data_IF_172085170799
#
_entry.id   IF_172085170799
#
_cell.length_a   1.000
_cell.length_b   1.000
_cell.length_c   1.000
_cell.angle_alpha   90.00
_cell.angle_beta   90.00
_cell.angle_gamma   90.00
#
_symmetry.space_group_name_H-M   'P 1'
#
loop_
_entity.id
_entity.type
_entity.pdbx_description
1 polymer ?
#
# COMPACT_ATOMS: atom_id res chain seq x y z
N UNK A 1 37.56 -35.26 11.45
CA UNK A 1 36.31 -34.85 11.68
C UNK A 1 35.67 -33.31 11.29
N UNK A 2 35.78 -32.71 10.06
CA UNK A 2 35.39 -31.74 9.85
C UNK A 2 33.82 -31.51 8.81
N UNK A 3 33.18 -30.47 10.13
CA UNK A 3 31.41 -30.59 9.73
C UNK A 3 31.44 -29.29 8.90
N UNK A 4 31.52 -29.30 7.59
CA UNK A 4 30.97 -28.45 6.10
C UNK A 4 29.71 -27.73 6.99
N UNK A 5 29.63 -26.51 7.59
CA UNK A 5 28.93 -25.98 7.65
C UNK A 5 28.06 -25.08 6.11
N UNK A 6 26.90 -26.18 5.88
CA UNK A 6 26.04 -25.79 4.55
C UNK A 6 25.09 -24.93 5.06
N UNK A 7 25.45 -23.28 4.53
CA UNK A 7 24.88 -22.20 4.47
C UNK A 7 23.88 -22.64 3.65
N UNK A 8 22.21 -23.37 4.44
CA UNK A 8 21.09 -23.10 4.08
C UNK A 8 20.55 -21.50 3.50
N UNK A 9 20.69 -21.33 2.35
CA UNK A 9 19.74 -20.11 1.55
C UNK A 9 18.53 -20.17 1.99
N UNK A 10 17.82 -19.16 3.06
CA UNK A 10 16.83 -19.26 3.68
C UNK A 10 16.30 -18.22 3.05
N UNK A 11 15.28 -18.28 1.14
CA UNK A 11 14.50 -17.97 0.72
C UNK A 11 13.30 -17.31 1.77
N UNK A 12 12.98 -16.41 2.28
CA UNK A 12 12.22 -15.70 3.35
C UNK A 12 11.15 -15.39 2.44
N UNK A 13 10.03 -16.04 2.77
CA UNK A 13 8.57 -15.73 1.79
C UNK A 13 8.28 -14.33 2.50
N UNK A 14 8.04 -13.53 1.12
CA UNK A 14 7.71 -11.96 0.90
C UNK A 14 6.90 -11.72 2.06
N UNK A 15 7.05 -11.56 3.16
CA UNK A 15 5.84 -11.00 4.05
C UNK A 15 5.02 -9.64 3.54
N UNK A 16 3.84 -10.14 2.85
CA UNK A 16 2.61 -9.37 3.03
C UNK A 16 2.68 -8.62 4.44
N UNK A 17 3.03 -7.67 4.35
CA UNK A 17 3.06 -6.91 5.85
C UNK A 17 1.47 -6.20 5.23
N UNK A 18 0.98 -6.05 6.65
CA UNK A 18 -0.32 -5.89 7.09
C UNK A 18 -0.38 -4.42 7.38
N UNK A 19 -1.21 -3.75 7.06
CA UNK A 19 -1.50 -1.93 7.29
C UNK A 19 -2.10 -1.82 8.94
N UNK A 20 -0.82 -0.88 9.62
CA UNK A 20 -1.27 -1.02 10.87
C UNK A 20 -2.26 -0.36 11.18
N UNK A 21 -2.93 -0.99 12.43
CA UNK A 21 -4.03 -0.21 13.02
C UNK A 21 -4.11 1.53 13.05
N UNK A 22 -2.97 2.15 12.78
CA UNK A 22 -3.26 3.71 13.03
C UNK A 22 -3.09 3.98 11.23
N UNK A 23 -3.18 2.98 10.57
CA UNK A 23 -3.54 3.03 9.29
C UNK A 23 -2.34 3.83 8.64
N UNK A 24 -0.89 3.23 8.84
CA UNK A 24 0.26 3.11 8.35
C UNK A 24 0.67 2.27 7.68
N UNK A 25 1.46 2.18 6.42
CA UNK A 25 2.32 1.15 5.84
C UNK A 25 3.75 1.10 5.61
N UNK A 26 4.60 0.20 6.60
CA UNK A 26 6.06 0.92 6.05
C UNK A 26 6.23 2.01 7.08
N UNK A 27 5.75 2.52 7.88
CA UNK A 27 5.68 3.67 8.47
C UNK A 27 5.13 4.79 7.66
N UNK A 28 4.64 4.78 6.30
CA UNK A 28 4.07 5.79 6.00
C UNK A 28 2.28 6.08 6.02
N UNK A 29 1.81 7.01 6.59
CA UNK A 29 0.02 7.39 6.75
C UNK A 29 -0.26 6.68 4.86
N UNK A 30 -1.28 6.16 5.21
CA UNK A 30 -2.63 5.95 4.21
C UNK A 30 -3.12 6.74 3.62
N UNK A 31 -3.21 8.12 3.61
CA UNK A 31 -3.50 9.25 3.59
C UNK A 31 -3.19 10.35 3.14
N UNK A 32 -4.06 10.97 2.65
CA UNK A 32 -3.07 12.53 1.73
C UNK A 32 -3.30 12.35 0.28
N UNK A 33 -2.12 13.49 -0.21
CA UNK A 33 -2.12 13.17 -1.91
C UNK A 33 -1.35 12.05 -2.20
N UNK A 34 -2.00 11.74 -3.04
CA UNK A 34 -1.30 10.24 -3.97
C UNK A 34 -0.96 10.79 -5.17
N UNK A 35 0.13 10.52 -5.90
CA UNK A 35 0.47 10.79 -7.13
C UNK A 35 0.32 9.31 -7.71
N UNK A 36 -0.49 8.72 -8.80
CA UNK A 36 0.33 7.47 -9.85
C UNK A 36 1.58 7.30 -10.93
N UNK A 37 1.99 7.11 -10.33
CA UNK A 37 3.29 6.77 -11.48
C UNK A 37 3.66 5.38 -11.84
N UNK A 38 4.38 5.18 -13.48
CA UNK A 38 4.73 4.08 -13.61
C UNK A 38 6.06 3.61 -13.10
N UNK A 39 6.72 4.43 -12.60
CA UNK A 39 8.69 4.20 -12.28
C UNK A 39 8.75 4.76 -10.87
N UNK A 40 9.63 4.24 -10.06
CA UNK A 40 10.07 4.23 -8.98
C UNK A 40 8.70 4.64 -8.14
N UNK A 41 7.80 4.04 -7.78
CA UNK A 41 6.26 3.66 -6.65
C UNK A 41 7.07 3.40 -5.21
N UNK A 42 6.17 4.19 -4.19
CA UNK A 42 6.64 3.99 -3.10
C UNK A 42 5.85 2.49 -2.70
N UNK A 43 4.66 2.68 -3.08
CA UNK A 43 3.93 1.15 -2.91
C UNK A 43 3.37 0.91 -4.18
N UNK A 44 3.00 -0.45 -4.02
CA UNK A 44 2.41 -1.15 -5.38
C UNK A 44 0.75 -1.20 -5.13
N UNK A 45 0.22 -1.23 -5.58
CA UNK A 45 -1.34 -1.30 -5.25
C UNK A 45 -1.96 -2.22 -6.09
N UNK A 46 -2.89 -2.99 -5.79
CA UNK A 46 -4.06 -3.28 -6.49
C UNK A 46 -5.98 -3.09 -6.20
N UNK A 47 -6.50 -2.83 -7.29
CA UNK A 47 -7.73 -2.66 -6.93
C UNK A 47 -8.42 -3.85 -6.83
N UNK A 48 -9.40 -4.33 -5.59
CA UNK A 48 -10.56 -5.42 -5.92
C UNK A 48 -11.41 -4.83 -5.35
N UNK A 49 -12.28 -5.54 -5.42
CA UNK A 49 -13.82 -5.52 -4.89
C UNK A 49 -14.17 -6.12 -3.95
N UNK A 50 -13.94 -7.23 -3.62
CA UNK A 50 -13.83 -8.06 -2.12
C UNK A 50 -12.27 -8.18 -1.21
N UNK A 51 -12.36 -8.25 -0.55
CA UNK A 51 -11.67 -8.76 0.67
C UNK A 51 -10.36 -7.27 0.69
N UNK A 52 -10.67 -6.04 0.51
CA UNK A 52 -9.70 -4.86 0.35
C UNK A 52 -8.62 -5.22 1.73
N UNK A 53 -7.52 -4.93 1.82
CA UNK A 53 -6.71 -4.30 2.89
C UNK A 53 -7.07 -3.05 3.59
N UNK A 54 -7.49 -1.90 2.30
CA UNK A 54 -7.79 -0.65 2.43
C UNK A 54 -8.76 -0.47 1.93
N UNK A 55 -10.21 0.41 2.46
CA UNK A 55 -11.13 1.05 1.69
C UNK A 55 -10.84 2.76 1.24
N UNK A 56 -10.28 2.61 -0.19
CA UNK A 56 -9.85 4.21 -0.63
C UNK A 56 -10.93 5.39 -1.07
N UNK A 57 -11.19 6.31 -0.39
CA UNK A 57 -12.09 7.32 -0.81
C UNK A 57 -11.79 8.39 -1.75
N UNK A 58 -11.77 8.61 -3.08
CA UNK A 58 -11.70 9.79 -3.61
C UNK A 58 -12.06 11.51 -3.02
N UNK A 59 -10.71 12.30 -2.41
CA UNK A 59 -11.36 13.40 -2.19
C UNK A 59 -10.69 14.59 -2.81
N UNK A 60 -10.99 16.07 -2.96
CA UNK A 60 -10.81 17.18 -3.71
C UNK A 60 -10.03 17.68 -3.08
N UNK A 61 -10.01 18.04 -1.40
CA UNK A 61 -9.69 18.95 -0.59
C UNK A 61 -9.54 17.96 0.76
N UNK A 62 -8.49 18.10 2.09
CA UNK A 62 -8.41 18.14 2.96
C UNK A 62 -8.83 16.27 3.51
N UNK A 63 -7.61 15.19 2.45
CA UNK A 63 -7.31 14.33 2.93
C UNK A 63 -7.02 13.32 4.55
N UNK A 64 -7.60 14.05 5.46
CA UNK A 64 -7.11 13.71 6.46
C UNK A 64 -7.60 12.63 7.17
N UNK A 65 -8.69 11.36 6.83
CA UNK A 65 -8.59 10.87 6.90
C UNK A 65 -8.23 9.42 6.33
N UNK A 66 -8.15 8.17 7.53
CA UNK A 66 -7.06 6.69 6.45
C UNK A 66 -8.18 6.25 5.90
N UNK A 67 -7.13 6.13 4.49
CA UNK A 67 -8.13 5.97 3.23
C UNK A 67 -8.27 7.40 2.17
N UNK A 68 -8.43 8.61 2.90
CA UNK A 68 -8.78 9.50 1.98
C UNK A 68 -7.74 9.90 1.27
N UNK A 69 -7.85 9.98 -0.19
CA UNK A 69 -6.61 10.60 -1.17
C UNK A 69 -7.24 11.42 -1.86
N UNK A 70 -6.56 11.99 -2.46
CA UNK A 70 -5.97 13.37 -2.65
C UNK A 70 -5.33 13.18 -4.30
N UNK A 71 -5.51 12.69 -5.48
CA UNK A 71 -4.79 12.46 -6.69
C UNK A 71 -4.05 13.81 -7.33
N UNK A 72 -3.02 13.76 -6.92
CA UNK A 72 -1.76 14.97 -7.76
C UNK A 72 -1.18 14.30 -8.82
N UNK A 73 -0.36 15.30 -9.48
CA UNK A 73 0.29 15.27 -10.36
C UNK A 73 1.89 16.00 -10.25
N UNK A 74 1.90 16.79 -8.27
CA UNK A 74 3.27 17.08 -8.44
C UNK A 74 2.24 17.49 -6.59
N UNK A 75 3.79 17.34 -5.42
CA UNK A 75 4.30 17.25 -4.36
C UNK A 75 3.03 16.34 -3.43
N UNK A 76 3.15 15.14 -4.42
CA UNK A 76 2.66 13.92 -3.36
C UNK A 76 2.95 13.50 -2.11
N UNK A 77 2.37 13.60 -1.13
CA UNK A 77 2.95 12.35 0.25
C UNK A 77 3.39 11.36 -0.23
N UNK A 78 2.65 10.70 -1.14
CA UNK A 78 3.72 9.21 -1.41
C UNK A 78 3.11 8.65 -2.92
N UNK A 79 3.75 7.79 -3.27
CA UNK A 79 3.37 7.46 -4.22
C UNK A 79 3.11 6.29 -4.97
N UNK A 80 2.03 5.52 -5.61
CA UNK A 80 1.57 4.69 -5.91
C UNK A 80 1.75 4.39 -6.97
N UNK A 81 2.03 2.60 -7.44
CA UNK A 81 1.64 2.20 -8.62
C UNK A 81 0.54 1.18 -9.00
N UNK A 82 -0.21 1.21 -9.58
CA UNK A 82 -1.59 -0.09 -9.81
C UNK A 82 -1.21 -1.13 -10.66
N UNK A 83 -1.26 -2.53 -10.40
CA UNK A 83 -0.71 -3.43 -10.24
C UNK A 83 -1.48 -4.88 -10.42
N UNK A 84 -1.96 -5.71 -11.19
CA UNK A 84 -2.43 -6.83 -11.05
C UNK A 84 -1.88 -8.01 -10.62
N UNK A 85 -0.32 -8.03 -10.21
CA UNK A 85 0.23 -8.75 -9.61
C UNK A 85 1.32 -8.69 -8.47
N UNK A 86 1.68 -9.26 -7.69
CA UNK A 86 2.76 -9.29 -6.43
C UNK A 86 2.38 -7.56 -6.26
N UNK A 87 1.29 -7.19 -5.60
CA UNK A 87 1.07 -5.74 -4.98
C UNK A 87 1.87 -6.29 -3.31
N UNK A 88 1.81 -4.66 -3.10
CA UNK A 88 2.29 -4.20 -1.46
C UNK A 88 0.73 -5.20 -0.50
N UNK A 89 -0.47 -4.23 -1.12
CA UNK A 89 -1.67 -3.93 -0.85
C UNK A 89 -2.46 -3.84 -1.12
N UNK A 90 -4.06 -4.49 -1.23
CA UNK A 90 -4.81 -4.50 -1.80
C UNK A 90 -6.07 -3.48 -1.63
N UNK A 91 -6.83 -2.16 -2.45
CA UNK A 91 -7.46 -1.37 -1.92
C UNK A 91 -8.40 -1.99 -2.62
N UNK A 92 -9.87 -0.81 -2.34
CA UNK A 92 -11.08 -0.73 -2.63
C UNK A 92 -11.36 0.64 -2.91
N UNK A 93 -11.66 1.32 -3.86
CA UNK A 93 -12.15 2.31 -4.20
C UNK A 93 -14.10 2.88 -3.99
N UNK A 94 -14.23 3.44 -2.73
CA UNK A 94 -15.49 3.50 -2.30
C UNK A 94 -15.85 4.97 -1.90
N UNK A 95 -17.57 5.47 -2.29
CA UNK A 95 -17.54 6.97 -2.28
C UNK A 95 -17.89 7.25 -0.71
N UNK A 96 -17.84 6.15 0.15
CA UNK A 96 -17.95 6.25 2.07
C UNK A 96 -17.76 5.35 2.83
N UNK A 97 -17.35 5.97 3.65
CA UNK A 97 -16.72 4.84 4.86
C UNK A 97 -15.44 4.26 4.27
N UNK A 98 -14.78 5.23 4.11
CA UNK A 98 -13.02 4.94 3.97
C UNK A 98 -12.13 4.78 5.11
N UNK A 99 -10.98 3.89 5.01
CA UNK A 99 -10.40 3.18 6.08
C UNK A 99 -10.36 2.17 5.95
N UNK A 100 -9.58 0.91 7.06
CA UNK A 100 -9.42 -0.25 6.95
C UNK A 100 -10.57 -0.73 7.26
N UNK A 101 -10.51 -2.11 7.08
CA UNK A 101 -11.81 -2.94 6.54
C UNK A 101 -12.53 -2.85 7.98
#
# INVERSE_FOLDING_TARGET
MGVLAALSLQCQPLHAEKIGKDCTFKGVPLKGKVQVVDSFPDFKVKVVDSFPDLKVKTVEHFPDDCGEWQFVDSFPDFKIKFVNSFPDFEIKMVDSFPGLP
#
